data_IF_628662902243
#
_entry.id   IF_628662902243
#
_cell.length_a   1.000
_cell.length_b   1.000
_cell.length_c   1.000
_cell.angle_alpha   90.00
_cell.angle_beta   90.00
_cell.angle_gamma   90.00
#
_symmetry.space_group_name_H-M   'P 1'
#
loop_
_entity.id
_entity.type
_entity.pdbx_description
1 polymer ?
#
# COMPACT_ATOMS: atom_id res chain seq x y z
N UNK A 1 3.80 15.59 7.33
CA UNK A 1 2.24 13.76 6.97
C UNK A 1 2.42 12.99 7.85
N UNK A 2 1.75 12.18 8.16
CA UNK A 2 1.38 11.36 8.72
C UNK A 2 1.70 10.07 7.63
N UNK A 3 2.39 9.07 8.04
CA UNK A 3 2.49 7.83 7.28
C UNK A 3 3.13 7.94 5.93
N UNK A 4 4.05 8.71 5.64
CA UNK A 4 4.67 9.23 4.43
C UNK A 4 5.92 8.61 4.23
N UNK A 5 6.68 8.05 5.45
CA UNK A 5 7.83 6.89 5.80
C UNK A 5 7.57 5.91 6.57
N UNK A 6 8.87 5.26 5.92
CA UNK A 6 9.48 3.63 6.25
C UNK A 6 9.21 3.75 8.01
N UNK A 7 8.00 3.37 8.70
CA UNK A 7 9.05 2.98 10.17
C UNK A 7 8.97 1.90 10.77
N UNK A 8 8.49 1.01 10.69
CA UNK A 8 8.21 -0.52 10.83
C UNK A 8 9.46 -1.82 10.34
N UNK A 9 8.99 -1.00 8.69
CA UNK A 9 10.07 -2.21 7.94
C UNK A 9 11.67 -1.49 7.27
N UNK A 10 12.02 -1.95 6.76
CA UNK A 10 13.27 -1.77 6.08
C UNK A 10 12.62 -0.92 4.95
N UNK A 11 11.59 -1.67 4.31
CA UNK A 11 11.74 -0.75 2.57
C UNK A 11 9.98 -0.95 2.86
N UNK A 12 9.73 0.22 1.67
CA UNK A 12 8.14 -0.08 1.51
C UNK A 12 7.67 0.64 0.01
N UNK A 13 6.65 0.47 -0.13
CA UNK A 13 6.01 1.02 -1.15
C UNK A 13 5.12 2.16 -0.67
N UNK A 14 5.36 3.40 -1.36
CA UNK A 14 4.62 4.82 -0.93
C UNK A 14 4.13 4.75 -2.22
N UNK A 15 2.80 5.71 -2.28
CA UNK A 15 1.98 6.11 -3.20
C UNK A 15 2.36 7.57 -3.97
N UNK A 16 2.48 7.28 -5.26
CA UNK A 16 2.80 8.21 -6.07
C UNK A 16 1.68 9.00 -6.52
N UNK A 17 0.29 8.59 -6.61
CA UNK A 17 -0.87 9.18 -6.84
C UNK A 17 -1.82 8.86 -5.75
N UNK A 18 -3.02 9.78 -5.75
CA UNK A 18 -4.06 9.55 -4.89
C UNK A 18 -5.29 8.08 -5.28
N UNK A 19 -5.60 7.61 -4.59
CA UNK A 19 -7.08 6.67 -5.13
C UNK A 19 -7.08 5.57 -4.41
N UNK A 20 -8.17 4.79 -4.38
CA UNK A 20 -9.13 4.37 -3.38
C UNK A 20 -8.61 2.80 -4.10
N UNK A 21 -8.17 2.39 -2.84
CA UNK A 21 -7.55 0.77 -2.75
C UNK A 21 -8.57 -0.06 -2.33
N UNK A 22 -9.12 -1.56 -2.73
CA UNK A 22 -10.19 -2.04 -2.16
C UNK A 22 -9.18 -3.24 -1.13
N UNK A 23 -10.27 -3.48 -0.48
CA UNK A 23 -9.71 -4.73 0.86
C UNK A 23 -9.35 -6.02 -0.35
N UNK A 24 -9.32 -6.44 -1.53
CA UNK A 24 -8.84 -7.55 -1.86
C UNK A 24 -8.23 -7.02 -2.62
N UNK A 25 -7.68 -5.92 -3.21
CA UNK A 25 -6.51 -5.71 -3.64
C UNK A 25 -5.15 -5.40 -2.74
N UNK A 26 -5.45 -5.08 -1.31
CA UNK A 26 -4.31 -5.09 -0.50
C UNK A 26 -4.18 -6.76 -0.05
N UNK A 27 -5.19 -7.32 0.24
CA UNK A 27 -4.89 -8.66 0.49
C UNK A 27 -4.02 -9.41 -0.48
N UNK A 28 -4.28 -9.11 -2.11
CA UNK A 28 -3.58 -9.58 -3.39
C UNK A 28 -2.31 -8.94 -3.30
N UNK A 29 -1.37 -7.44 -2.36
CA UNK A 29 -0.67 -7.30 -2.53
C UNK A 29 -0.06 -8.25 -1.39
N UNK A 30 -0.47 -8.59 -0.58
CA UNK A 30 0.40 -8.90 0.85
C UNK A 30 0.66 -10.25 0.51
N UNK A 31 0.19 -11.23 -0.19
CA UNK A 31 0.09 -12.01 -0.58
C UNK A 31 1.08 -12.25 -1.46
N UNK A 32 1.14 -11.30 -2.61
CA UNK A 32 2.22 -11.42 -3.58
C UNK A 32 3.68 -10.97 -2.72
N UNK A 33 3.43 -10.21 -1.77
CA UNK A 33 4.86 -10.34 -0.87
C UNK A 33 5.55 -11.42 -0.17
N UNK A 34 4.28 -11.45 0.53
CA UNK A 34 4.68 -13.07 1.78
C UNK A 34 5.22 -14.16 1.12
N UNK A 35 4.60 -14.41 -0.29
CA UNK A 35 4.87 -15.70 -0.83
C UNK A 35 6.34 -15.41 -1.52
N UNK A 36 6.46 -14.61 -2.20
CA UNK A 36 7.83 -13.63 -3.04
C UNK A 36 8.90 -14.21 -1.60
N UNK A 37 8.88 -13.48 -0.18
CA UNK A 37 9.92 -13.90 0.18
C UNK A 37 9.74 -15.42 1.14
N UNK A 38 8.09 -15.60 1.29
CA UNK A 38 8.76 -17.17 2.04
C UNK A 38 8.31 -16.57 3.10
N UNK A 39 9.32 -17.33 4.01
CA UNK A 39 9.21 -17.73 5.27
C UNK A 39 10.62 -16.43 5.78
N UNK A 40 10.74 -15.75 4.74
CA UNK A 40 12.14 -14.48 5.29
C UNK A 40 11.81 -13.66 5.66
N UNK A 41 10.96 -12.92 5.70
CA UNK A 41 10.79 -11.65 5.99
C UNK A 41 9.45 -11.11 6.87
N UNK A 42 9.13 -9.96 7.12
CA UNK A 42 8.07 -10.02 7.94
C UNK A 42 7.44 -8.56 7.01
N UNK A 43 5.85 -8.66 7.31
CA UNK A 43 5.57 -7.25 6.20
C UNK A 43 4.50 -7.02 7.07
N UNK A 44 4.49 -5.18 6.57
CA UNK A 44 3.37 -4.85 7.52
C UNK A 44 2.49 -4.17 6.38
N UNK A 45 1.25 -3.64 6.85
CA UNK A 45 -0.02 -3.60 6.17
C UNK A 45 -0.20 -1.87 6.98
N UNK A 46 -0.21 -1.10 6.43
CA UNK A 46 -0.19 0.26 6.96
C UNK A 46 -1.70 1.21 6.11
N UNK A 47 -2.05 0.92 5.46
CA UNK A 47 -3.25 0.84 5.18
C UNK A 47 -5.05 -0.17 5.51
N UNK A 48 -5.88 0.60 5.55
CA UNK A 48 -6.75 -0.11 6.01
C UNK A 48 -8.27 0.03 5.23
N UNK A 49 -8.85 -0.62 4.82
CA UNK A 49 -10.03 -0.14 3.76
C UNK A 49 -11.58 -0.25 4.64
N UNK A 50 -11.40 0.82 5.64
CA UNK A 50 -12.37 1.26 6.27
C UNK A 50 -13.41 2.25 5.67
N UNK A 51 -13.30 2.50 4.77
CA UNK A 51 -14.67 3.50 3.89
C UNK A 51 -15.48 2.23 2.96
N UNK A 52 -16.67 2.28 3.49
CA UNK A 52 -17.21 1.80 2.35
C UNK A 52 -17.73 2.36 1.13
N UNK A 53 -17.57 1.71 0.18
CA UNK A 53 -18.15 2.36 -1.07
C UNK A 53 -19.80 0.96 -1.49
N UNK A 54 -20.53 2.12 -1.53
CA UNK A 54 -21.94 1.27 -2.43
C UNK A 54 -22.07 1.72 -3.57
N UNK A 55 -22.65 0.10 -4.24
CA UNK A 55 -22.81 0.74 -5.48
C UNK A 55 -24.09 0.33 -6.29
N UNK A 56 -25.17 1.52 -6.64
CA UNK A 56 -26.77 1.33 -7.12
C UNK A 56 -26.35 0.75 -9.18
N UNK A 57 -26.90 -1.05 -8.85
CA UNK A 57 -26.91 -1.07 -9.95
C UNK A 57 -27.89 0.31 -10.77
N UNK A 58 -27.08 -0.57 -11.87
CA UNK A 58 -27.74 0.79 -13.28
C UNK A 58 -29.68 0.51 -13.29
N UNK A 59 -30.41 0.97 -13.50
CA UNK A 59 -31.79 1.03 -13.45
C UNK A 59 -32.18 1.07 -11.70
N UNK A 60 -31.54 1.17 -11.06
CA UNK A 60 -32.27 0.67 -9.78
C UNK A 60 -32.90 1.72 -9.38
N UNK A 61 -34.60 2.08 -8.94
CA UNK A 61 -34.98 2.73 -8.68
C UNK A 61 -34.94 3.43 -7.05
N UNK A 62 -35.60 4.04 -6.91
CA UNK A 62 -34.32 4.66 -5.85
C UNK A 62 -35.44 3.96 -4.93
N UNK A 63 -36.42 3.68 -4.59
CA UNK A 63 -37.13 3.27 -3.20
C UNK A 63 -36.50 2.06 -2.89
N UNK A 64 -35.43 1.01 -3.69
CA UNK A 64 -34.86 0.10 -3.04
C UNK A 64 -33.52 1.00 -2.94
N UNK A 65 -32.94 2.15 -3.04
CA UNK A 65 -31.77 2.86 -3.56
C UNK A 65 -31.02 2.76 -2.47
N UNK A 66 -31.26 2.22 -1.20
CA UNK A 66 -30.20 2.47 0.01
C UNK A 66 -29.44 1.45 -0.35
N UNK A 67 -28.20 1.02 -1.13
CA UNK A 67 -27.63 0.55 -1.61
C UNK A 67 -26.68 -0.32 0.10
N UNK A 68 -26.49 -1.54 -0.57
CA UNK A 68 -25.72 -2.19 0.72
C UNK A 68 -24.11 -1.87 0.11
N UNK A 69 -23.48 -1.95 1.05
CA UNK A 69 -21.90 -2.14 0.86
C UNK A 69 -21.54 -3.18 -0.12
N UNK A 70 -21.34 -2.65 -1.37
CA UNK A 70 -20.20 -3.28 -1.93
C UNK A 70 -18.78 -3.87 -1.73
N UNK A 71 -18.42 -3.20 -0.48
CA UNK A 71 -16.94 -3.14 -1.09
C UNK A 71 -15.99 -2.26 0.48
N UNK A 72 -15.01 -2.19 0.55
CA UNK A 72 -14.28 -1.47 1.20
C UNK A 72 -13.23 -0.91 0.82
N UNK A 73 -12.91 0.32 1.27
CA UNK A 73 -11.86 0.69 0.35
C UNK A 73 -10.53 1.59 0.99
N UNK A 74 -9.58 1.73 1.16
CA UNK A 74 -8.73 2.28 1.48
C UNK A 74 -8.59 3.66 0.85
N UNK A 75 -8.64 4.69 1.28
CA UNK A 75 -8.10 6.10 1.06
C UNK A 75 -7.27 6.41 1.13
N UNK A 76 -6.04 6.43 0.03
CA UNK A 76 -4.65 6.97 0.43
C UNK A 76 -4.93 8.17 -1.12
N UNK A 77 -3.53 9.25 -0.43
CA UNK A 77 -3.39 10.32 -0.68
C UNK A 77 -2.35 9.96 -1.22
N UNK A 78 -1.02 10.84 -1.97
CA UNK A 78 0.37 10.97 -2.22
C UNK A 78 0.94 10.51 -1.24
N UNK A 79 2.52 10.09 -0.99
CA UNK A 79 3.42 9.88 -0.12
C UNK A 79 3.04 9.20 0.91
N UNK A 80 2.01 8.77 0.91
CA UNK A 80 1.68 7.76 1.80
C UNK A 80 1.96 6.07 1.72
N UNK A 81 3.22 5.79 2.68
CA UNK A 81 3.73 4.64 3.00
C UNK A 81 2.31 3.81 3.03
N UNK A 82 2.03 2.47 1.95
CA UNK A 82 0.89 1.52 2.57
C UNK A 82 1.69 0.43 2.92
N UNK A 83 2.96 -0.65 2.21
CA UNK A 83 3.12 -1.34 2.71
C UNK A 83 4.60 -1.47 3.56
N UNK A 84 5.18 -1.85 3.84
CA UNK A 84 6.57 -2.13 4.48
C UNK A 84 7.15 -3.45 4.54
N UNK A 85 8.12 -4.03 4.53
CA UNK A 85 9.25 -5.03 4.61
C UNK A 85 10.71 -5.00 5.15
N UNK A 86 10.87 -6.28 6.03
CA UNK A 86 11.89 -5.97 6.32
C UNK A 86 12.69 -7.19 6.90
N UNK A 87 13.70 -7.89 7.28
CA UNK A 87 14.21 -9.20 7.19
C UNK A 87 14.15 -9.38 5.94
N UNK A 88 14.96 -8.92 4.63
CA UNK A 88 15.15 -9.69 3.46
C UNK A 88 16.17 -8.33 2.93
N UNK A 89 16.71 -9.32 2.17
CA UNK A 89 18.11 -7.64 1.23
C UNK A 89 17.23 -7.02 0.54
N UNK A 90 17.70 -5.53 0.45
CA UNK A 90 17.30 -5.06 -0.88
C UNK A 90 16.49 -5.10 -2.05
N UNK A 91 17.27 -5.98 -2.56
CA UNK A 91 17.33 -6.81 -3.69
C UNK A 91 15.90 -7.65 -3.79
N UNK A 92 15.45 -8.89 -2.53
CA UNK A 92 14.74 -9.47 -2.32
C UNK A 92 12.98 -8.33 -2.11
N UNK A 93 13.42 -7.55 -1.22
CA UNK A 93 12.76 -6.35 -1.08
C UNK A 93 11.90 -5.53 -1.93
N UNK A 94 13.33 -5.14 -3.23
CA UNK A 94 12.81 -4.41 -4.00
C UNK A 94 12.11 -5.53 -5.56
N UNK A 95 12.24 -6.83 -5.52
CA UNK A 95 11.24 -7.93 -6.50
C UNK A 95 9.53 -8.00 -5.55
N UNK A 96 9.79 -8.19 -3.79
CA UNK A 96 8.54 -8.63 -3.78
C UNK A 96 7.75 -7.35 -3.28
N UNK A 97 8.46 -5.94 -3.55
CA UNK A 97 7.38 -4.71 -3.22
C UNK A 97 6.69 -4.31 -4.74
N UNK A 98 7.79 -4.87 -5.96
CA UNK A 98 7.67 -4.42 -7.43
C UNK A 98 5.94 -5.36 -7.58
N UNK A 99 6.36 -7.19 -6.96
CA UNK A 99 5.34 -7.41 -7.39
C UNK A 99 3.77 -7.17 -6.53
N UNK A 100 4.04 -6.78 -5.29
CA UNK A 100 2.84 -5.93 -4.87
C UNK A 100 2.31 -4.58 -5.53
N UNK A 101 3.22 -4.27 -6.33
CA UNK A 101 3.05 -2.98 -6.63
C UNK A 101 1.86 -3.45 -8.12
N UNK A 102 2.20 -4.68 -8.56
CA UNK A 102 1.36 -4.94 -9.54
C UNK A 102 -0.03 -5.17 -9.14
N UNK A 103 -0.53 -5.82 -8.00
CA UNK A 103 -1.60 -5.78 -7.55
C UNK A 103 -2.21 -4.16 -7.28
N UNK A 104 -2.26 -3.23 -7.55
CA UNK A 104 -2.60 -2.40 -6.72
C UNK A 104 -3.07 -1.36 -8.13
N UNK A 105 -3.94 -0.45 -7.99
CA UNK A 105 -4.48 0.54 -8.89
C UNK A 105 -3.99 1.96 -8.97
N UNK A 106 -3.02 2.05 -8.17
CA UNK A 106 -2.89 3.62 -8.27
C UNK A 106 -0.98 3.40 -8.86
N UNK A 107 -0.02 4.35 -8.97
CA UNK A 107 1.08 4.21 -9.11
C UNK A 107 1.64 4.28 -7.60
N UNK A 108 2.66 3.87 -7.54
CA UNK A 108 3.47 3.37 -6.54
C UNK A 108 5.23 3.59 -6.77
N UNK A 109 5.84 3.59 -5.70
CA UNK A 109 7.22 3.81 -5.93
C UNK A 109 7.97 2.40 -4.72
N UNK A 110 9.19 2.11 -4.86
CA UNK A 110 9.76 1.76 -3.82
C UNK A 110 10.86 2.79 -2.94
N UNK A 111 10.46 2.39 -1.54
CA UNK A 111 11.33 3.49 -0.47
C UNK A 111 11.76 3.09 0.36
N UNK A 112 12.50 3.37 1.03
CA UNK A 112 13.64 2.49 1.81
C UNK A 112 13.46 3.63 3.17
N UNK A 113 13.90 2.81 4.34
CA UNK A 113 14.01 3.86 5.89
C UNK A 113 15.08 4.87 5.95
N UNK A 114 14.48 6.05 6.58
CA UNK A 114 16.00 6.84 6.46
C UNK A 114 16.27 6.67 7.80
N UNK A 115 17.69 7.03 7.76
CA UNK A 115 18.16 6.36 9.01
C UNK A 115 18.95 7.96 9.50
N UNK A 116 19.08 8.10 10.83
CA UNK A 116 19.76 9.52 10.96
C UNK A 116 21.26 9.65 10.14
N UNK A 117 21.61 8.16 10.45
CA UNK A 117 23.26 8.41 10.22
C UNK A 117 23.16 9.14 8.64
N UNK A 118 22.27 9.15 8.01
CA UNK A 118 22.40 9.83 6.53
C UNK A 118 21.53 11.21 6.36
N UNK A 119 21.46 11.42 7.46
CA UNK A 119 21.00 12.72 7.94
C UNK A 119 21.82 13.86 6.26
N UNK A 120 22.79 13.87 6.10
CA UNK A 120 23.77 14.91 5.48
C UNK A 120 23.07 14.65 4.28
N UNK A 121 23.16 13.14 4.26
CA UNK A 121 22.96 12.50 2.22
C UNK A 121 21.87 13.41 1.82
N UNK A 122 20.85 13.70 3.19
CA UNK A 122 19.69 13.30 2.40
C UNK A 122 19.08 14.30 1.77
N UNK A 123 20.53 15.22 1.83
CA UNK A 123 19.70 16.76 1.05
C UNK A 123 19.96 16.88 -0.25
N UNK A 124 20.92 15.75 -0.87
CA UNK A 124 20.79 15.97 -1.76
C UNK A 124 20.09 15.33 -2.18
N UNK A 125 19.60 14.64 -1.83
CA UNK A 125 18.57 14.22 -2.91
C UNK A 125 17.58 14.78 -3.04
N UNK A 126 17.46 15.62 -3.35
CA UNK A 126 16.74 16.26 -3.35
C UNK A 126 16.51 16.34 -4.08
#
# INVERSE_FOLDING_TARGET
TRGNKVTDGEYGIQAVEAGLIKGNQIEAARIAMTRYTKRGGKVWIKIFPDKPITQKPAGTRGGKGKGNVEYWVAAVKPGRVMFEIAGVSEETAREALRLAMNKLPIKCKFVAKETESKVGDCDEDK
#
